data_IF_284517375447
#
_entry.id   IF_284517375447
#
_cell.length_a   1.000
_cell.length_b   1.000
_cell.length_c   1.000
_cell.angle_alpha   90.00
_cell.angle_beta   90.00
_cell.angle_gamma   90.00
#
_symmetry.space_group_name_H-M   'P 1'
#
loop_
_entity.id
_entity.type
_entity.pdbx_description
1 polymer ?
#
# COMPACT_ATOMS: atom_id res chain seq x y z
N UNK A 1 -5.99 12.79 -13.09
CA UNK A 1 -6.88 12.10 -12.94
C UNK A 1 -7.25 10.63 -13.31
N UNK A 2 -7.57 10.28 -12.18
CA UNK A 2 -7.30 8.51 -11.99
C UNK A 2 -8.49 7.65 -12.30
N UNK A 3 -8.56 6.64 -13.12
CA UNK A 3 -9.18 6.05 -13.35
C UNK A 3 -8.62 4.88 -12.60
N UNK A 4 -9.69 3.83 -11.74
CA UNK A 4 -9.25 2.49 -10.51
C UNK A 4 -10.01 1.10 -11.70
N UNK A 5 -9.74 0.36 -11.69
CA UNK A 5 -9.83 -0.58 -12.40
C UNK A 5 -10.36 -1.68 -11.14
N UNK A 6 -11.83 -2.00 -10.99
CA UNK A 6 -11.83 -3.00 -10.14
C UNK A 6 -12.16 -4.51 -10.63
N UNK A 7 -11.02 -5.58 -9.87
CA UNK A 7 -11.06 -6.59 -10.63
C UNK A 7 -12.52 -7.42 -10.49
N UNK A 8 -12.87 -8.34 -11.42
CA UNK A 8 -14.43 -9.06 -11.43
C UNK A 8 -13.92 -10.19 -10.77
N UNK A 9 -14.71 -10.75 -10.04
CA UNK A 9 -15.13 -12.09 -9.42
C UNK A 9 -15.70 -12.60 -9.64
N UNK A 10 -15.18 -13.87 -10.58
CA UNK A 10 -16.21 -14.49 -11.24
C UNK A 10 -16.45 -15.94 -9.84
N UNK A 11 -17.69 -16.35 -9.30
CA UNK A 11 -17.44 -17.08 -8.22
C UNK A 11 -17.44 -18.50 -8.82
N UNK A 12 -16.66 -19.24 -8.68
CA UNK A 12 -16.40 -20.54 -9.11
C UNK A 12 -16.90 -20.99 -7.71
N UNK A 13 -17.93 -21.47 -7.50
CA UNK A 13 -18.82 -22.58 -6.50
C UNK A 13 -18.63 -23.66 -7.07
N UNK A 14 -17.70 -24.01 -6.49
CA UNK A 14 -16.69 -25.84 -7.03
C UNK A 14 -17.66 -26.88 -5.64
N UNK A 15 -19.05 -27.12 -5.97
CA UNK A 15 -19.51 -28.20 -5.48
C UNK A 15 -19.05 -29.22 -6.06
N UNK A 16 -18.21 -30.72 -5.21
CA UNK A 16 -17.51 -31.50 -5.99
C UNK A 16 -18.82 -32.28 -6.44
N UNK A 17 -18.27 -32.88 -7.72
CA UNK A 17 -18.87 -34.01 -8.32
C UNK A 17 -18.12 -34.58 -9.28
N UNK A 18 -18.38 -35.70 -9.26
CA UNK A 18 -17.18 -37.05 -9.38
C UNK A 18 -17.56 -37.59 -10.86
N UNK A 19 -16.32 -37.97 -11.53
CA UNK A 19 -16.17 -38.47 -12.86
C UNK A 19 -15.04 -37.82 -13.91
N UNK A 20 -13.91 -37.70 -14.26
CA UNK A 20 -13.37 -39.30 -14.75
C UNK A 20 -12.67 -39.75 -16.09
N UNK A 21 -11.81 -39.69 -16.57
CA UNK A 21 -10.58 -40.06 -17.45
C UNK A 21 -10.82 -39.09 -18.41
N UNK A 22 -9.98 -39.32 -19.20
CA UNK A 22 -9.53 -38.81 -20.75
C UNK A 22 -9.20 -37.14 -20.83
N UNK A 23 -7.97 -37.18 -21.52
CA UNK A 23 -6.93 -37.80 -22.44
C UNK A 23 -5.70 -36.37 -22.38
N UNK A 24 -4.44 -37.43 -23.09
CA UNK A 24 -3.28 -37.46 -23.55
C UNK A 24 -3.23 -36.43 -24.50
N UNK A 25 -1.72 -36.35 -24.59
CA UNK A 25 -1.30 -35.94 -26.52
C UNK A 25 -1.43 -34.33 -26.30
N UNK A 26 -0.61 -33.70 -27.19
CA UNK A 26 0.30 -33.47 -27.51
C UNK A 26 1.07 -32.07 -27.66
N UNK A 27 2.45 -32.28 -27.48
CA UNK A 27 3.45 -30.91 -27.52
C UNK A 27 3.81 -30.99 -29.37
N UNK A 28 3.98 -30.03 -30.02
CA UNK A 28 5.74 -30.12 -30.74
C UNK A 28 6.00 -28.55 -30.10
N UNK A 29 7.47 -29.17 -30.40
CA UNK A 29 8.06 -27.66 -30.69
C UNK A 29 8.15 -26.91 -31.48
N UNK A 30 8.24 -25.54 -31.56
CA UNK A 30 8.77 -24.46 -32.34
C UNK A 30 9.96 -23.26 -31.97
N UNK A 31 11.05 -23.30 -32.88
CA UNK A 31 12.02 -22.69 -32.60
C UNK A 31 11.86 -20.91 -33.10
N UNK A 32 12.29 -19.96 -33.12
CA UNK A 32 12.25 -18.90 -33.22
C UNK A 32 13.16 -18.11 -32.61
N UNK A 33 14.29 -17.94 -33.15
CA UNK A 33 15.20 -16.90 -33.61
C UNK A 33 14.98 -15.67 -32.74
N UNK A 34 16.51 -15.51 -32.54
CA UNK A 34 16.36 -14.18 -31.70
C UNK A 34 16.98 -12.81 -33.20
N UNK A 35 16.50 -11.61 -33.30
CA UNK A 35 17.03 -10.52 -33.31
C UNK A 35 18.27 -9.80 -32.58
N UNK A 36 19.64 -9.69 -32.87
CA UNK A 36 20.03 -8.55 -32.51
C UNK A 36 20.35 -7.40 -32.89
N UNK A 37 20.81 -6.59 -32.35
CA UNK A 37 20.33 -4.79 -32.46
C UNK A 37 19.10 -3.98 -31.67
N UNK A 38 19.82 -3.78 -30.18
CA UNK A 38 19.18 -2.65 -29.51
C UNK A 38 20.27 -1.81 -29.17
N UNK A 39 20.64 -0.81 -29.60
CA UNK A 39 21.29 0.14 -29.17
C UNK A 39 20.71 1.32 -27.95
N UNK A 40 21.24 1.21 -26.68
CA UNK A 40 21.29 1.47 -25.47
C UNK A 40 20.85 2.93 -25.58
N UNK A 41 19.33 3.25 -25.18
CA UNK A 41 18.96 4.55 -25.23
C UNK A 41 19.15 5.10 -24.03
N UNK A 42 19.84 6.34 -23.76
CA UNK A 42 20.59 7.09 -23.27
C UNK A 42 19.33 7.85 -21.76
N UNK A 43 20.00 7.54 -21.06
CA UNK A 43 18.98 8.31 -19.68
C UNK A 43 18.87 9.28 -19.69
N UNK A 44 17.06 9.73 -19.90
CA UNK A 44 16.63 10.70 -19.44
C UNK A 44 17.46 11.93 -18.74
N UNK A 45 17.78 12.87 -18.88
CA UNK A 45 18.65 14.04 -18.00
C UNK A 45 17.67 14.84 -17.72
N UNK A 46 17.10 15.49 -16.82
CA UNK A 46 15.97 16.88 -16.31
C UNK A 46 16.27 17.71 -16.93
N UNK A 47 16.56 18.49 -18.21
CA UNK A 47 16.90 19.99 -18.07
C UNK A 47 15.95 20.65 -17.88
N UNK A 48 16.34 21.77 -16.74
CA UNK A 48 15.72 22.37 -15.56
C UNK A 48 15.75 22.33 -13.93
N UNK A 49 16.57 21.35 -13.65
CA UNK A 49 16.88 21.42 -12.24
C UNK A 49 17.68 22.26 -11.53
N UNK A 50 17.52 23.58 -11.17
CA UNK A 50 18.75 24.58 -10.38
C UNK A 50 19.16 23.93 -9.47
N UNK A 51 20.70 23.68 -9.74
CA UNK A 51 21.48 23.30 -8.92
C UNK A 51 21.84 23.93 -7.52
N UNK A 52 21.64 23.03 -6.61
CA UNK A 52 21.46 24.32 -5.26
C UNK A 52 23.04 24.85 -4.85
N UNK A 53 23.20 25.73 -4.45
CA UNK A 53 24.72 26.68 -4.28
C UNK A 53 25.95 25.97 -3.33
N UNK A 54 26.62 25.75 -4.86
CA UNK A 54 28.17 25.72 -3.86
C UNK A 54 28.57 25.97 -2.72
N UNK A 55 27.98 27.15 -1.62
CA UNK A 55 28.47 27.51 -0.80
C UNK A 55 27.85 27.01 0.39
N UNK A 56 27.24 25.91 0.52
CA UNK A 56 26.98 24.95 1.88
C UNK A 56 27.50 24.27 2.02
N UNK A 57 28.13 23.33 1.14
CA UNK A 57 28.93 22.38 0.58
C UNK A 57 30.35 22.61 1.09
N UNK A 58 30.54 23.97 0.82
CA UNK A 58 32.04 23.85 1.11
C UNK A 58 32.29 24.93 2.89
N UNK A 59 31.36 24.64 3.40
CA UNK A 59 31.34 25.25 5.47
C UNK A 59 30.98 23.91 5.88
N UNK A 60 30.77 22.64 5.42
CA UNK A 60 31.17 22.03 6.58
C UNK A 60 32.00 20.87 6.78
N UNK A 61 33.43 21.25 5.64
CA UNK A 61 34.66 20.01 5.61
C UNK A 61 35.64 20.90 6.88
N UNK A 62 36.06 19.97 7.98
CA UNK A 62 37.59 20.32 8.84
C UNK A 62 38.55 20.15 8.16
N UNK A 63 39.42 20.70 7.47
CA UNK A 63 40.78 20.61 6.68
C UNK A 63 41.15 19.09 7.86
N UNK A 64 41.34 18.34 7.55
CA UNK A 64 41.89 17.12 8.67
C UNK A 64 41.44 15.62 8.66
N UNK A 65 41.31 15.47 7.72
CA UNK A 65 41.14 13.73 6.94
C UNK A 65 41.43 12.97 5.68
N UNK A 66 42.57 12.72 5.79
CA UNK A 66 43.28 12.12 4.49
C UNK A 66 42.17 11.64 3.39
N UNK A 67 41.86 11.65 1.95
CA UNK A 67 41.45 11.30 1.37
C UNK A 67 41.91 9.60 0.76
N UNK A 68 41.73 9.09 1.40
CA UNK A 68 41.61 7.68 1.23
C UNK A 68 41.30 6.54 1.85
N UNK A 69 40.19 6.98 1.39
CA UNK A 69 39.16 5.60 2.02
C UNK A 69 37.80 5.40 1.14
N UNK A 70 37.36 5.70 -0.41
CA UNK A 70 36.56 5.63 -0.48
C UNK A 70 36.33 4.62 -1.81
N UNK A 71 37.30 3.77 -1.70
CA UNK A 71 37.22 2.63 -2.91
C UNK A 71 37.73 1.15 -2.00
N UNK A 72 36.66 0.89 -1.31
CA UNK A 72 36.57 -0.28 -1.03
C UNK A 72 35.36 -1.12 -1.02
N UNK A 73 34.63 -2.21 -1.95
CA UNK A 73 33.81 -2.79 -2.17
C UNK A 73 32.96 -3.32 -0.54
N UNK A 74 31.93 -2.61 -0.28
CA UNK A 74 31.07 -2.46 0.62
C UNK A 74 30.62 -4.39 1.15
N UNK A 75 30.66 -5.40 -0.51
CA UNK A 75 30.72 -6.64 0.27
C UNK A 75 31.36 -7.47 0.87
N UNK A 76 31.95 -6.85 1.36
CA UNK A 76 33.32 -7.38 2.60
C UNK A 76 32.88 -7.39 3.93
N UNK A 77 32.33 -6.44 4.13
CA UNK A 77 32.28 -6.01 6.11
C UNK A 77 30.88 -6.65 6.05
N UNK A 78 29.72 -7.31 5.49
CA UNK A 78 28.56 -8.02 5.58
C UNK A 78 28.88 -9.14 6.45
N UNK A 79 29.66 -9.88 7.36
CA UNK A 79 29.57 -10.17 8.56
C UNK A 79 28.38 -10.84 8.97
N UNK A 80 28.34 -11.92 10.03
CA UNK A 80 27.26 -12.24 10.79
C UNK A 80 26.89 -11.60 11.78
N UNK A 81 27.94 -10.04 12.22
CA UNK A 81 27.13 -8.96 12.76
C UNK A 81 26.47 -7.88 12.34
N UNK A 82 26.36 -8.06 11.18
CA UNK A 82 25.52 -6.73 10.49
C UNK A 82 26.41 -5.44 10.76
N UNK A 83 26.28 -4.22 10.31
CA UNK A 83 26.55 -2.89 9.92
C UNK A 83 25.78 -2.33 10.81
N UNK A 84 26.04 -2.08 11.86
CA UNK A 84 25.74 -0.74 12.84
C UNK A 84 25.44 0.68 12.41
N UNK A 85 24.51 1.41 13.11
CA UNK A 85 24.36 2.98 12.53
C UNK A 85 25.69 3.76 12.23
N UNK A 86 26.63 3.36 13.56
CA UNK A 86 27.79 4.30 13.68
C UNK A 86 28.85 4.16 12.75
N UNK A 87 28.92 2.81 12.13
CA UNK A 87 29.73 2.20 11.06
C UNK A 87 28.67 2.68 9.29
N UNK A 88 27.81 3.25 9.37
CA UNK A 88 27.00 3.55 7.99
C UNK A 88 27.22 4.80 7.23
N UNK A 89 28.50 5.34 7.80
CA UNK A 89 29.09 6.38 6.35
C UNK A 89 27.83 7.67 6.59
N UNK A 90 26.19 7.21 7.13
CA UNK A 90 25.84 8.64 6.98
C UNK A 90 26.17 9.75 7.26
N UNK A 91 25.74 10.67 6.95
CA UNK A 91 25.93 12.47 7.35
C UNK A 91 25.03 12.43 8.65
N UNK A 92 25.46 13.56 9.74
CA UNK A 92 24.75 13.64 10.69
C UNK A 92 24.01 14.17 10.42
N UNK A 93 22.45 13.96 10.46
CA UNK A 93 21.63 15.55 10.82
C UNK A 93 20.81 15.94 11.90
N UNK A 94 20.86 17.31 11.83
CA UNK A 94 19.93 17.50 13.20
C UNK A 94 18.77 17.13 13.90
N UNK A 95 18.29 16.84 14.77
CA UNK A 95 16.99 16.45 15.02
C UNK A 95 15.74 17.11 14.37
N UNK A 96 14.86 16.92 13.46
CA UNK A 96 13.60 17.32 12.55
C UNK A 96 13.25 17.74 13.63
N UNK A 97 12.50 19.22 13.34
CA UNK A 97 11.13 19.54 14.25
C UNK A 97 9.74 19.63 13.38
N UNK A 98 9.10 19.28 14.59
CA UNK A 98 7.49 18.64 13.55
C UNK A 98 6.42 20.15 13.45
N UNK A 99 6.35 20.11 11.87
CA UNK A 99 5.89 21.27 11.69
C UNK A 99 4.51 21.00 12.11
N UNK A 100 3.52 19.96 12.42
CA UNK A 100 2.78 19.44 12.49
C UNK A 100 1.82 19.97 13.65
N UNK A 101 0.76 20.81 13.14
CA UNK A 101 -0.40 20.82 13.96
C UNK A 101 -0.60 19.71 15.17
N UNK A 102 -0.44 19.88 16.22
CA UNK A 102 -1.30 18.43 17.12
C UNK A 102 -2.54 19.68 18.53
N UNK A 103 -3.53 18.56 17.39
CA UNK A 103 -4.77 19.39 18.60
C UNK A 103 -4.62 18.82 20.06
N UNK A 104 -5.24 20.06 20.78
CA UNK A 104 -5.70 19.52 22.29
C UNK A 104 -6.52 18.32 22.20
N UNK A 105 -6.90 17.77 23.62
CA UNK A 105 -8.14 16.86 23.97
C UNK A 105 -9.27 17.95 24.09
N UNK A 106 -8.82 19.53 24.23
CA UNK A 106 -10.13 20.00 24.67
C UNK A 106 -11.10 20.57 23.19
N UNK A 107 -9.45 20.79 22.04
CA UNK A 107 -10.11 21.51 20.62
C UNK A 107 -10.79 19.74 20.14
N UNK A 108 -10.55 18.79 20.61
CA UNK A 108 -11.18 17.66 20.19
C UNK A 108 -12.37 17.22 20.22
N UNK A 109 -12.62 17.56 21.45
CA UNK A 109 -13.98 17.52 22.64
C UNK A 109 -14.88 18.49 21.99
N UNK A 110 -14.41 20.17 21.98
CA UNK A 110 -15.15 20.74 21.34
C UNK A 110 -15.75 20.90 19.77
N UNK A 111 -14.80 20.26 19.31
CA UNK A 111 -15.32 20.01 17.96
C UNK A 111 -15.85 18.84 17.39
N UNK A 112 -15.75 17.21 18.13
CA UNK A 112 -16.37 16.33 18.51
C UNK A 112 -18.15 16.97 19.00
N UNK A 113 -17.92 17.58 19.92
CA UNK A 113 -19.43 17.77 20.40
C UNK A 113 -20.43 18.88 19.31
N UNK A 114 -19.70 20.02 18.97
CA UNK A 114 -19.97 20.50 17.99
C UNK A 114 -20.90 19.89 16.81
N UNK A 115 -19.76 18.67 16.36
CA UNK A 115 -20.30 18.26 14.74
C UNK A 115 -21.11 17.32 15.60
N UNK A 116 -21.15 16.67 16.55
CA UNK A 116 -22.03 15.44 16.62
C UNK A 116 -23.88 16.42 17.11
N UNK A 117 -23.58 17.56 17.92
CA UNK A 117 -25.01 18.48 18.06
C UNK A 117 -25.56 18.78 17.13
N UNK A 118 -24.28 19.31 15.44
CA UNK A 118 -24.79 19.55 14.34
C UNK A 118 -25.71 18.64 13.72
N UNK A 119 -25.55 16.95 13.49
CA UNK A 119 -25.53 16.26 13.18
C UNK A 119 -27.41 15.66 13.59
N UNK A 120 -27.18 15.86 15.34
CA UNK A 120 -28.29 15.72 16.71
C UNK A 120 -29.32 16.89 15.80
N UNK A 121 -29.18 18.23 15.64
CA UNK A 121 -30.12 19.07 15.65
C UNK A 121 -30.84 19.26 14.11
N UNK A 122 -29.25 18.66 13.29
CA UNK A 122 -30.02 18.42 11.41
C UNK A 122 -31.09 17.05 11.29
N UNK A 123 -30.57 16.01 12.17
CA UNK A 123 -31.93 14.76 12.13
C UNK A 123 -33.52 14.91 12.80
N UNK A 124 -33.17 16.13 14.13
CA UNK A 124 -34.47 16.43 14.89
C UNK A 124 -34.97 17.51 14.33
N UNK A 125 -34.47 18.28 13.22
CA UNK A 125 -35.11 19.47 11.79
C UNK A 125 -35.73 18.64 10.86
N UNK A 126 -35.01 17.65 10.40
CA UNK A 126 -35.77 16.67 9.33
C UNK A 126 -36.47 15.66 9.73
N UNK A 127 -37.01 15.38 11.17
CA UNK A 127 -38.23 14.79 11.92
C UNK A 127 -38.94 15.63 12.01
N UNK A 128 -38.54 16.49 12.50
CA UNK A 128 -39.76 17.57 12.87
C UNK A 128 -40.44 18.07 11.54
N UNK A 129 -40.00 18.45 10.84
CA UNK A 129 -40.34 18.66 8.95
C UNK A 129 -41.16 17.23 8.28
N UNK A 130 -40.46 16.59 8.91
CA UNK A 130 -41.42 15.17 8.44
C UNK A 130 -42.88 15.07 9.07
N UNK A 131 -42.75 15.55 10.88
CA UNK A 131 -44.07 15.29 11.24
C UNK A 131 -44.93 16.16 11.42
N UNK A 132 -44.68 17.50 10.93
CA UNK A 132 -45.40 18.55 10.58
C UNK A 132 -45.79 18.70 9.17
N UNK A 133 -45.01 18.64 8.30
CA UNK A 133 -44.90 18.41 6.87
C UNK A 133 -46.17 17.93 6.28
N UNK A 134 -47.76 18.19 6.40
CA UNK A 134 -48.74 17.73 5.84
C UNK A 134 -48.41 18.20 4.74
N UNK A 135 -48.52 17.32 3.81
CA UNK A 135 -48.03 17.35 2.17
C UNK A 135 -46.63 17.72 1.59
N UNK A 136 -45.74 17.58 2.45
CA UNK A 136 -44.30 18.19 2.19
C UNK A 136 -43.70 17.57 1.43
N UNK A 137 -43.77 17.88 0.02
CA UNK A 137 -42.88 17.37 -1.33
C UNK A 137 -41.30 17.72 -0.98
N UNK A 138 -41.36 18.85 -0.05
CA UNK A 138 -39.82 19.19 0.66
C UNK A 138 -38.99 18.00 1.54
N UNK A 139 -39.69 17.56 2.31
CA UNK A 139 -39.28 16.74 3.15
C UNK A 139 -38.28 15.30 2.42
N UNK A 140 -39.31 14.73 1.42
CA UNK A 140 -38.88 13.98 0.07
C UNK A 140 -38.13 14.24 -0.61
N UNK A 141 -37.93 15.45 -0.78
CA UNK A 141 -36.89 16.15 -1.58
C UNK A 141 -35.83 15.91 -1.14
N UNK A 142 -35.45 16.63 0.49
CA UNK A 142 -34.47 16.44 1.24
C UNK A 142 -33.94 14.83 1.20
N UNK A 143 -34.81 14.01 1.64
CA UNK A 143 -34.21 12.86 2.17
C UNK A 143 -33.73 11.66 0.61
N UNK A 144 -34.87 12.49 -0.67
CA UNK A 144 -33.59 12.37 -1.50
C UNK A 144 -32.47 12.79 -2.08
N UNK A 145 -32.59 13.89 -1.87
CA UNK A 145 -31.37 14.46 -2.15
C UNK A 145 -29.77 14.01 -1.21
N UNK A 146 -30.06 13.45 -0.31
CA UNK A 146 -29.26 12.89 1.28
C UNK A 146 -28.95 11.68 0.52
N UNK A 147 -29.79 10.70 0.13
CA UNK A 147 -29.79 9.52 -0.18
C UNK A 147 -29.36 9.61 -1.80
N UNK A 148 -29.35 10.48 -2.20
CA UNK A 148 -29.50 10.31 -3.93
C UNK A 148 -28.28 9.55 -4.02
N UNK A 149 -27.05 9.76 -3.76
CA UNK A 149 -25.67 9.29 -3.82
C UNK A 149 -25.61 7.78 -3.93
N UNK A 150 -26.40 6.94 -2.85
CA UNK A 150 -26.79 5.78 -2.36
C UNK A 150 -27.75 5.19 -3.40
N UNK A 151 -28.27 5.97 -3.55
CA UNK A 151 -29.64 5.39 -4.92
C UNK A 151 -29.05 5.40 -6.21
N UNK A 152 -28.28 6.35 -6.89
CA UNK A 152 -27.84 6.31 -7.89
C UNK A 152 -26.77 5.31 -7.68
N UNK A 153 -25.87 4.97 -6.86
CA UNK A 153 -24.68 3.89 -6.76
C UNK A 153 -25.71 2.70 -6.97
N UNK A 154 -27.13 2.61 -6.68
CA UNK A 154 -27.76 1.18 -6.58
C UNK A 154 -28.05 1.01 -7.93
N UNK A 155 -28.19 1.78 -8.96
CA UNK A 155 -28.36 1.71 -10.47
C UNK A 155 -27.68 1.88 -10.91
N UNK A 156 -26.18 2.77 -11.00
CA UNK A 156 -25.11 2.65 -11.71
C UNK A 156 -24.40 0.93 -11.72
N UNK A 157 -24.30 0.68 -10.44
CA UNK A 157 -23.42 -0.17 -9.83
C UNK A 157 -24.21 -1.84 -10.98
N UNK A 158 -25.58 -2.22 -11.05
CA UNK A 158 -25.65 -3.18 -11.64
C UNK A 158 -25.56 -3.13 -13.07
N UNK A 159 -26.03 -1.56 -13.71
CA UNK A 159 -25.68 -1.52 -15.02
C UNK A 159 -24.43 -1.62 -15.38
N UNK A 160 -23.62 -1.01 -15.04
CA UNK A 160 -22.32 -1.13 -15.19
C UNK A 160 -21.58 -2.19 -15.34
N UNK A 161 -22.28 -3.17 -14.40
CA UNK A 161 -21.98 -4.97 -14.56
C UNK A 161 -22.42 -5.54 -15.41
N UNK A 162 -23.24 -5.49 -15.92
CA UNK A 162 -23.84 -5.94 -16.90
C UNK A 162 -23.17 -5.23 -18.60
N UNK A 163 -22.84 -4.01 -18.48
CA UNK A 163 -22.13 -3.48 -19.52
C UNK A 163 -20.61 -4.27 -19.44
N UNK A 164 -19.92 -4.16 -18.55
CA UNK A 164 -18.56 -4.51 -18.51
C UNK A 164 -18.63 -6.21 -18.62
N UNK A 165 -19.58 -6.52 -18.20
CA UNK A 165 -19.74 -8.47 -18.38
C UNK A 165 -19.77 -8.32 -20.35
N UNK A 166 -20.70 -7.52 -21.23
CA UNK A 166 -21.06 -7.84 -22.09
C UNK A 166 -19.59 -7.08 -23.07
N UNK A 167 -19.05 -6.24 -22.28
CA UNK A 167 -17.80 -5.47 -23.54
C UNK A 167 -16.91 -6.44 -22.92
N UNK A 168 -16.55 -6.90 -22.07
CA UNK A 168 -15.74 -8.27 -22.06
C UNK A 168 -15.74 -9.96 -22.79
N UNK A 169 -17.29 -9.91 -22.70
CA UNK A 169 -17.40 -11.05 -23.70
C UNK A 169 -16.74 -10.62 -25.33
N UNK A 170 -17.64 -9.20 -25.75
CA UNK A 170 -17.20 -9.14 -26.90
C UNK A 170 -15.16 -8.84 -27.07
N UNK A 171 -14.80 -8.76 -26.14
CA UNK A 171 -13.66 -7.94 -25.95
C UNK A 171 -12.56 -9.04 -24.79
N UNK A 172 -12.58 -9.95 -25.25
CA UNK A 172 -11.45 -10.60 -24.36
C UNK A 172 -10.23 -10.09 -23.69
N UNK A 173 -9.62 -10.21 -22.12
CA UNK A 173 -8.80 -9.41 -21.87
C UNK A 173 -7.61 -10.35 -22.19
N UNK A 174 -6.78 -9.52 -22.54
CA UNK A 174 -5.46 -10.33 -23.13
C UNK A 174 -4.44 -10.60 -22.06
N UNK A 175 -3.68 -12.11 -22.30
CA UNK A 175 -2.94 -12.08 -21.19
C UNK A 175 -1.48 -10.91 -20.75
N UNK A 176 -1.62 -10.75 -19.81
CA UNK A 176 -0.83 -9.59 -19.35
C UNK A 176 0.93 -10.32 -19.21
N UNK A 177 1.25 -9.47 -19.44
CA UNK A 177 2.83 -9.12 -19.31
C UNK A 177 3.36 -9.89 -17.89
N UNK A 178 4.65 -10.33 -17.81
CA UNK A 178 5.38 -10.62 -16.80
C UNK A 178 5.14 -9.21 -16.04
N UNK A 179 5.08 -9.03 -14.95
CA UNK A 179 4.76 -8.02 -14.07
C UNK A 179 5.59 -8.10 -12.51
N UNK A 180 6.27 -7.25 -11.75
CA UNK A 180 7.04 -7.38 -10.78
C UNK A 180 6.12 -6.67 -9.67
N UNK A 181 5.69 -7.72 -8.50
CA UNK A 181 4.95 -7.15 -7.92
C UNK A 181 5.82 -7.23 -5.46
N UNK A 182 5.70 -5.75 -5.52
CA UNK A 182 6.33 -5.79 -4.45
C UNK A 182 5.14 -5.63 -2.96
N UNK A 183 4.46 -6.80 -2.03
CA UNK A 183 4.01 -6.92 -1.13
C UNK A 183 4.13 -6.69 0.03
N UNK A 184 3.76 -5.92 0.40
CA UNK A 184 4.21 -4.42 1.59
C UNK A 184 2.91 -5.13 2.60
N UNK A 185 3.43 -5.75 4.25
CA UNK A 185 2.93 -6.26 5.08
C UNK A 185 3.40 -5.13 6.36
N UNK A 186 2.50 -4.48 6.78
CA UNK A 186 2.73 -3.68 8.17
C UNK A 186 2.57 -4.35 9.34
N UNK A 187 2.68 -4.45 10.12
CA UNK A 187 2.63 -5.55 11.37
C UNK A 187 2.70 -4.38 12.61
N UNK A 188 2.22 -4.50 13.66
CA UNK A 188 2.76 -3.58 14.63
C UNK A 188 2.34 -4.23 16.02
N UNK A 189 1.05 -4.98 16.54
CA UNK A 189 0.97 -5.96 17.74
C UNK A 189 0.38 -7.40 17.46
N UNK A 190 0.54 -7.82 16.05
CA UNK A 190 0.04 -8.38 15.35
C UNK A 190 1.60 -10.10 15.89
N UNK A 191 0.49 -11.73 16.00
CA UNK A 191 2.00 -12.56 15.92
C UNK A 191 2.84 -12.66 15.18
N UNK A 192 4.00 -13.62 15.20
CA UNK A 192 4.80 -14.09 14.09
C UNK A 192 3.91 -15.02 13.41
N UNK A 193 3.54 -16.33 14.12
CA UNK A 193 2.14 -16.75 13.41
C UNK A 193 1.40 -15.95 12.33
N UNK A 194 0.64 -14.92 12.56
CA UNK A 194 -0.09 -14.15 11.92
C UNK A 194 0.72 -13.68 10.37
N UNK A 195 1.68 -12.76 10.78
CA UNK A 195 2.68 -12.25 10.27
C UNK A 195 3.62 -13.73 8.84
N UNK A 196 3.84 -14.63 9.36
CA UNK A 196 4.26 -16.40 8.38
C UNK A 196 3.01 -16.55 7.82
N UNK A 197 1.75 -16.80 8.21
CA UNK A 197 0.61 -16.86 7.81
C UNK A 197 0.37 -16.37 6.46
N UNK A 198 0.36 -14.99 6.46
CA UNK A 198 0.05 -14.02 5.79
C UNK A 198 1.24 -14.05 4.36
N UNK A 199 2.62 -14.15 4.71
CA UNK A 199 3.51 -13.76 4.01
C UNK A 199 3.41 -15.53 3.17
N UNK A 200 2.95 -16.78 3.47
CA UNK A 200 2.86 -18.24 2.73
C UNK A 200 1.31 -17.88 1.82
N UNK A 201 0.49 -17.17 2.79
CA UNK A 201 -1.07 -17.27 1.82
C UNK A 201 -0.69 -16.22 0.51
N UNK A 202 -0.03 -15.31 0.57
CA UNK A 202 0.16 -14.82 -0.98
C UNK A 202 1.30 -15.56 -1.34
N UNK A 203 2.50 -15.72 -0.99
CA UNK A 203 2.94 -17.13 -1.79
C UNK A 203 2.51 -17.83 -2.65
N UNK A 204 1.33 -18.66 -2.36
CA UNK A 204 0.47 -19.92 -2.64
C UNK A 204 -0.42 -18.90 -3.42
N UNK A 205 -0.44 -18.27 -3.66
CA UNK A 205 -1.67 -17.37 -4.46
C UNK A 205 -1.98 -17.45 -6.05
N UNK A 206 -0.42 -18.09 -6.55
CA UNK A 206 -0.56 -18.35 -7.79
C UNK A 206 -0.63 -17.36 -8.34
N UNK A 207 0.84 -16.82 -8.72
CA UNK A 207 0.94 -15.00 -9.62
C UNK A 207 1.32 -15.49 -10.31
N UNK A 208 1.92 -16.40 -10.78
CA UNK A 208 2.80 -16.65 -12.16
C UNK A 208 1.60 -15.87 -13.37
N UNK A 209 1.83 -15.36 -14.24
CA UNK A 209 4.01 -15.20 -14.65
C UNK A 209 4.00 -14.09 -13.78
N UNK A 210 3.78 -13.53 -12.75
CA UNK A 210 4.68 -12.35 -11.94
C UNK A 210 5.17 -12.60 -11.32
N UNK A 211 5.89 -11.97 -10.56
CA UNK A 211 7.02 -11.94 -10.13
C UNK A 211 6.70 -11.31 -8.56
N UNK A 212 7.06 -11.26 -7.87
CA UNK A 212 6.46 -11.37 -6.19
C UNK A 212 7.96 -11.16 -4.97
N UNK A 213 8.08 -9.77 -4.81
CA UNK A 213 8.90 -10.14 -3.31
C UNK A 213 8.22 -9.38 -2.24
N UNK A 214 8.68 -9.73 -1.66
CA UNK A 214 7.54 -9.59 0.21
C UNK A 214 8.78 -8.09 1.06
N UNK A 215 7.93 -7.40 1.48
CA UNK A 215 8.21 -6.21 2.33
C UNK A 215 7.51 -6.57 3.46
N UNK A 216 8.43 -6.86 4.66
CA UNK A 216 7.64 -7.18 6.37
C UNK A 216 8.04 -4.98 7.12
N UNK A 217 7.06 -4.78 7.43
CA UNK A 217 7.51 -3.43 8.26
C UNK A 217 6.73 -3.59 9.77
N UNK A 218 7.68 -3.95 10.58
CA UNK A 218 7.48 -4.27 12.17
C UNK A 218 7.80 -2.73 12.78
N UNK A 219 6.52 -2.83 13.49
CA UNK A 219 6.51 -0.54 13.97
C UNK A 219 6.82 -0.17 15.35
N UNK A 220 7.89 -0.82 15.96
CA UNK A 220 8.25 -0.66 17.38
C UNK A 220 8.04 -1.91 18.50
N UNK A 221 7.16 -2.83 17.97
CA UNK A 221 7.61 -3.95 18.54
C UNK A 221 8.17 -5.58 18.14
N UNK A 222 9.68 -5.61 18.62
CA UNK A 222 10.14 -6.40 17.94
C UNK A 222 9.98 -7.90 17.87
N UNK A 223 10.00 -8.83 16.24
CA UNK A 223 9.56 -9.76 16.30
C UNK A 223 10.81 -10.75 15.68
N UNK A 224 10.68 -12.09 15.76
CA UNK A 224 11.71 -12.77 14.97
C UNK A 224 11.12 -13.27 13.76
N UNK A 225 10.67 -12.56 12.90
CA UNK A 225 10.55 -13.13 11.94
C UNK A 225 11.53 -13.76 10.98
N UNK A 226 13.32 -13.24 11.32
CA UNK A 226 14.49 -13.67 10.75
C UNK A 226 14.49 -15.17 11.62
N UNK A 227 13.85 -15.85 12.28
CA UNK A 227 14.26 -16.79 13.09
C UNK A 227 13.27 -18.03 11.65
N UNK A 228 12.45 -17.75 11.02
CA UNK A 228 11.89 -18.12 10.01
C UNK A 228 12.20 -18.02 8.77
N UNK A 229 13.55 -17.18 8.52
CA UNK A 229 13.80 -17.45 6.70
C UNK A 229 14.87 -18.32 6.93
N UNK A 230 15.32 -19.40 5.77
CA UNK A 230 15.93 -20.31 5.32
C UNK A 230 17.26 -19.88 5.10
N UNK A 231 17.16 -18.69 4.70
CA UNK A 231 18.74 -17.87 4.29
C UNK A 231 18.75 -16.42 4.46
N UNK A 232 19.42 -15.98 4.95
CA UNK A 232 19.44 -14.56 5.18
C UNK A 232 20.97 -14.15 4.35
N UNK A 233 20.60 -12.34 3.78
CA UNK A 233 21.64 -12.50 2.81
C UNK A 233 22.67 -10.94 3.89
N UNK A 234 21.47 -10.30 4.25
CA UNK A 234 22.13 -9.53 4.88
C UNK A 234 21.36 -8.54 5.89
N UNK A 235 22.36 -8.36 6.33
CA UNK A 235 21.62 -7.51 7.90
C UNK A 235 22.60 -6.41 7.97
N UNK A 236 21.76 -5.14 8.79
CA UNK A 236 22.41 -3.99 8.82
C UNK A 236 21.15 -2.96 9.37
N UNK A 237 21.71 -2.10 10.22
CA UNK A 237 20.74 -1.24 10.88
C UNK A 237 21.80 0.46 10.09
N UNK A 238 20.12 1.04 10.01
CA UNK A 238 20.29 2.54 9.39
C UNK A 238 19.45 3.46 10.46
N UNK A 239 20.06 5.00 10.16
CA UNK A 239 19.14 5.84 10.69
C UNK A 239 18.25 6.23 9.99
N UNK A 240 17.33 6.79 10.41
CA UNK A 240 15.68 6.63 9.59
C UNK A 240 15.12 7.91 10.60
N UNK A 241 14.64 8.94 9.32
CA UNK A 241 13.68 9.44 10.10
C UNK A 241 12.03 9.40 10.08
N UNK A 242 11.15 9.27 10.84
CA UNK A 242 9.83 8.69 10.88
C UNK A 242 9.34 10.20 10.25
N UNK A 243 7.74 9.56 9.61
CA UNK A 243 7.02 10.57 9.19
C UNK A 243 6.50 11.41 10.51
N UNK A 244 6.31 11.61 11.57
CA UNK A 244 6.46 12.21 12.99
C UNK A 244 7.79 13.28 12.76
N UNK A 245 8.34 13.13 12.35
CA UNK A 245 9.79 14.03 12.66
C UNK A 245 10.61 13.59 13.61
N UNK A 246 10.57 12.46 13.77
CA UNK A 246 11.65 11.81 15.19
C UNK A 246 12.52 10.80 14.66
N UNK A 247 13.26 10.99 14.44
CA UNK A 247 14.76 10.25 14.67
C UNK A 247 14.31 8.64 15.54
N UNK A 248 14.92 7.68 14.50
CA UNK A 248 14.71 5.95 14.94
C UNK A 248 16.02 5.23 14.68
N UNK A 249 16.10 4.31 14.52
CA UNK A 249 17.01 3.34 13.49
C UNK A 249 15.64 2.34 13.43
N UNK A 250 16.11 2.07 12.39
CA UNK A 250 15.69 0.77 11.04
C UNK A 250 17.03 -0.92 11.20
N UNK A 251 16.22 -1.36 11.56
CA UNK A 251 16.97 -2.68 11.06
C UNK A 251 16.58 -3.30 9.67
N UNK A 252 17.32 -3.75 9.07
CA UNK A 252 17.12 -4.24 7.86
C UNK A 252 17.85 -5.39 7.94
N UNK A 253 16.58 -6.65 7.55
CA UNK A 253 17.30 -8.09 7.27
C UNK A 253 16.84 -8.30 5.98
N UNK A 254 17.52 -9.38 5.06
CA UNK A 254 17.33 -9.39 3.49
C UNK A 254 17.36 -10.94 3.11
N UNK A 255 16.69 -11.33 2.56
CA UNK A 255 17.02 -13.45 2.31
C UNK A 255 15.13 -14.09 1.79
N UNK A 256 15.45 -15.36 2.35
CA UNK A 256 14.40 -16.20 1.45
C UNK A 256 13.83 -16.90 2.83
N UNK A 257 12.52 -16.72 2.75
CA UNK A 257 11.88 -17.35 3.50
C UNK A 257 11.42 -18.50 2.59
N UNK A 258 11.54 -19.98 2.28
CA UNK A 258 11.91 -20.69 1.33
C UNK A 258 12.00 -20.19 0.08
N UNK A 259 11.12 -20.33 -0.67
CA UNK A 259 11.49 -19.81 -2.34
C UNK A 259 11.69 -18.24 -2.27
N UNK A 260 10.84 -17.79 -1.79
CA UNK A 260 10.04 -16.33 -1.49
C UNK A 260 11.30 -15.50 -1.23
N UNK A 261 11.53 -14.02 -2.00
CA UNK A 261 12.25 -12.97 -1.21
C UNK A 261 11.94 -12.19 0.01
N UNK A 262 12.19 -11.94 0.58
CA UNK A 262 11.57 -11.26 2.03
C UNK A 262 12.64 -10.25 2.16
N UNK A 263 12.15 -8.80 2.71
CA UNK A 263 12.56 -7.77 3.12
C UNK A 263 12.27 -7.58 4.41
N UNK A 264 12.60 -7.43 5.61
CA UNK A 264 12.16 -7.03 6.79
C UNK A 264 12.27 -5.96 7.65
N UNK A 265 11.93 -4.64 7.62
CA UNK A 265 12.02 -3.48 8.22
C UNK A 265 11.87 -3.59 9.50
N UNK A 266 12.59 -3.56 10.33
CA UNK A 266 12.37 -3.27 11.88
C UNK A 266 12.61 -1.80 12.08
N UNK A 267 11.44 -1.32 12.80
CA UNK A 267 11.45 -0.05 13.27
C UNK A 267 11.75 0.34 14.76
N UNK A 268 12.90 0.50 15.55
CA UNK A 268 13.20 0.08 16.96
C UNK A 268 12.20 1.33 17.45
N UNK A 269 11.41 2.20 17.16
CA UNK A 269 10.36 2.75 17.75
C UNK A 269 9.47 3.03 17.47
N UNK A 270 7.92 2.74 17.40
CA UNK A 270 6.84 2.95 16.91
C UNK A 270 6.28 4.40 16.45
N UNK A 271 6.24 4.61 15.43
CA UNK A 271 6.08 5.68 14.28
C UNK A 271 4.94 5.79 13.63
N UNK A 272 3.75 4.71 13.76
CA UNK A 272 2.22 4.26 13.18
C UNK A 272 2.47 3.87 11.81
N UNK A 273 1.24 3.12 11.41
CA UNK A 273 1.02 2.48 10.23
C UNK A 273 1.35 3.21 9.00
N UNK A 274 0.71 4.50 8.95
CA UNK A 274 1.05 5.43 8.22
C UNK A 274 2.63 5.56 7.81
N UNK A 275 3.35 5.25 8.83
CA UNK A 275 4.91 6.10 8.56
C UNK A 275 5.59 4.28 7.73
N UNK A 276 4.66 3.15 8.38
CA UNK A 276 5.38 2.25 7.25
C UNK A 276 5.29 1.91 6.09
N UNK A 277 3.65 2.44 6.01
CA UNK A 277 3.16 2.95 3.63
C UNK A 277 4.20 4.01 3.51
N UNK A 278 4.53 4.91 4.26
CA UNK A 278 5.06 6.43 3.31
C UNK A 278 6.89 5.39 2.93
N UNK A 279 7.48 5.07 4.17
CA UNK A 279 8.79 4.44 3.98
C UNK A 279 8.72 3.51 2.80
N UNK A 280 7.62 2.63 2.87
CA UNK A 280 7.51 1.32 1.64
C UNK A 280 7.60 2.06 0.05
N UNK A 281 6.70 3.24 0.45
CA UNK A 281 6.47 3.54 -1.13
C UNK A 281 7.86 4.54 -1.40
N UNK A 282 8.42 5.24 0.07
CA UNK A 282 9.90 6.30 -0.88
C UNK A 282 10.90 5.22 -1.37
N UNK A 283 10.71 4.07 -0.09
CA UNK A 283 11.86 3.08 -0.83
C UNK A 283 11.76 2.32 -1.88
N UNK A 284 10.55 2.20 -2.08
CA UNK A 284 10.45 0.86 -3.81
C UNK A 284 9.17 1.41 -4.57
N UNK A 285 8.70 2.78 -4.44
CA UNK A 285 7.67 3.64 -5.69
C UNK A 285 8.56 4.41 -6.35
N UNK A 286 7.83 5.70 -6.75
CA UNK A 286 8.59 6.84 -7.30
C UNK A 286 9.16 7.33 -5.68
N UNK A 287 10.07 8.02 -5.69
CA UNK A 287 10.25 8.45 -4.46
C UNK A 287 9.65 10.06 -4.51
N UNK A 288 9.59 10.53 -3.84
CA UNK A 288 8.75 12.04 -3.36
C UNK A 288 10.35 13.19 -3.26
N UNK A 289 9.68 14.12 -3.64
CA UNK A 289 10.57 15.28 -3.76
C UNK A 289 11.29 15.63 -2.65
N UNK A 290 10.15 15.78 -1.39
CA UNK A 290 10.30 16.20 -0.11
C UNK A 290 10.79 14.96 0.85
N UNK A 291 11.50 13.82 0.44
CA UNK A 291 11.71 12.25 1.41
C UNK A 291 13.33 12.92 2.04
N UNK A 292 13.07 12.42 3.34
CA UNK A 292 14.06 12.65 3.81
C UNK A 292 15.47 12.23 3.38
N UNK A 293 16.34 12.40 3.75
CA UNK A 293 18.02 12.49 3.45
C UNK A 293 18.40 10.69 3.34
N UNK A 294 18.20 10.47 4.89
CA UNK A 294 18.18 9.04 5.57
C UNK A 294 17.84 7.97 4.38
N UNK A 295 16.17 8.47 4.00
CA UNK A 295 15.84 7.49 3.12
C UNK A 295 15.97 7.50 2.25
N UNK A 296 16.73 8.74 1.48
CA UNK A 296 17.02 8.69 -0.07
C UNK A 296 18.49 7.88 0.36
N UNK A 297 19.37 7.77 1.35
CA UNK A 297 20.56 7.12 1.18
C UNK A 297 19.91 5.52 1.24
N UNK A 298 18.94 5.24 1.78
CA UNK A 298 19.08 3.76 2.16
C UNK A 298 18.09 3.42 0.90
N UNK A 299 17.19 4.01 0.22
CA UNK A 299 16.63 3.85 -0.86
C UNK A 299 17.74 2.99 -1.66
N UNK A 300 18.90 4.16 -2.05
CA UNK A 300 20.50 3.77 -2.80
C UNK A 300 20.85 2.48 -2.51
N UNK A 301 21.04 2.52 -1.16
CA UNK A 301 21.33 1.20 -0.85
C UNK A 301 20.88 -0.12 -1.05
N UNK A 302 19.63 0.25 -0.75
CA UNK A 302 18.55 -1.37 -0.85
C UNK A 302 18.55 -1.27 -2.20
N UNK A 303 18.68 -0.95 -3.57
CA UNK A 303 18.56 -0.75 -4.87
C UNK A 303 20.15 -1.58 -5.31
N UNK A 304 20.68 -0.86 -4.72
CA UNK A 304 22.40 -1.37 -5.73
C UNK A 304 22.73 -3.02 -4.57
N UNK A 305 22.74 -2.62 -3.62
CA UNK A 305 23.03 -3.94 -2.86
C UNK A 305 21.97 -5.00 -2.11
N UNK A 306 21.26 -4.42 -2.04
CA UNK A 306 20.06 -5.81 -1.32
C UNK A 306 18.96 -6.25 -2.21
N UNK A 307 18.20 -5.69 -3.57
CA UNK A 307 17.46 -6.49 -4.49
C UNK A 307 18.25 -7.12 -5.14
N UNK A 308 19.22 -6.59 -6.10
CA UNK A 308 20.15 -7.81 -6.62
C UNK A 308 20.17 -9.20 -6.53
N UNK A 309 20.94 -9.29 -5.36
CA UNK A 309 21.10 -10.79 -4.44
C UNK A 309 19.97 -11.42 -4.59
N UNK A 310 18.49 -10.84 -3.94
CA UNK A 310 17.55 -11.58 -4.05
C UNK A 310 16.29 -11.66 -5.39
N UNK A 311 17.02 -11.30 -6.40
CA UNK A 311 16.09 -11.00 -8.01
C UNK A 311 17.45 -11.40 -8.83
N UNK A 312 16.82 -13.00 -9.26
CA UNK A 312 18.06 -13.25 -10.11
C UNK A 312 17.78 -13.05 -11.73
N UNK A 313 17.09 -11.01 -12.07
CA UNK A 313 17.15 -11.10 -13.42
C UNK A 313 16.98 -9.71 -13.96
N UNK A 314 16.87 -9.29 -14.97
CA UNK A 314 17.01 -8.09 -15.32
C UNK A 314 16.16 -7.10 -14.68
N UNK A 315 16.44 -6.76 -13.49
CA UNK A 315 15.34 -6.31 -12.85
C UNK A 315 15.48 -4.67 -13.04
N UNK A 316 14.29 -3.50 -13.62
CA UNK A 316 14.81 -2.27 -13.67
C UNK A 316 13.60 -1.57 -12.57
N UNK A 317 12.88 -2.16 -12.06
CA UNK A 317 11.98 -2.25 -10.71
C UNK A 317 10.62 -2.94 -10.83
N UNK A 318 10.02 -2.36 -9.35
CA UNK A 318 8.46 -2.98 -9.35
C UNK A 318 7.71 -2.68 -10.14
N UNK A 319 6.77 -3.33 -10.61
CA UNK A 319 5.51 -2.29 -11.53
C UNK A 319 4.08 -1.90 -10.90
N UNK A 320 4.52 -2.83 -9.53
CA UNK A 320 2.96 -2.37 -8.93
C UNK A 320 3.40 -2.77 -7.28
N UNK A 321 2.62 -2.58 -6.63
CA UNK A 321 2.77 -2.85 -4.94
C UNK A 321 1.49 -3.28 -4.35
N UNK A 322 1.71 -4.29 -4.03
CA UNK A 322 0.71 -4.64 -2.96
C UNK A 322 0.39 -4.68 -1.38
N UNK A 323 -0.32 -4.18 -1.11
CA UNK A 323 -0.93 -3.47 0.24
C UNK A 323 -1.83 -4.95 0.93
N UNK A 324 -1.02 -5.07 2.37
CA UNK A 324 -2.53 -5.90 2.76
C UNK A 324 -1.94 -5.76 4.52
N UNK A 325 -3.43 -6.05 5.22
CA UNK A 325 -3.08 -6.34 6.69
C UNK A 325 -2.41 -7.94 7.10
N UNK A 326 -1.84 -7.47 8.01
CA UNK A 326 -0.59 -8.69 8.85
C UNK A 326 -1.26 -9.78 9.22
N UNK A 327 -2.70 -9.53 9.43
CA UNK A 327 -3.50 -10.88 10.32
C UNK A 327 -4.59 -11.06 8.78
N UNK A 328 -4.69 -10.67 7.42
CA UNK A 328 -5.30 -10.72 6.47
C UNK A 328 -4.87 -12.12 5.86
N UNK A 329 -6.01 -12.82 5.30
CA UNK A 329 -6.25 -14.05 4.43
C UNK A 329 -6.36 -14.12 2.94
N UNK A 330 -5.46 -13.94 2.13
CA UNK A 330 -5.95 -13.65 0.70
C UNK A 330 -6.44 -14.66 0.15
N UNK A 331 -7.59 -14.69 -0.33
CA UNK A 331 -8.23 -15.23 -1.11
C UNK A 331 -6.96 -16.23 -2.56
N UNK A 332 -6.74 -17.35 -2.78
CA UNK A 332 -6.18 -18.04 -4.31
C UNK A 332 -6.44 -17.22 -5.14
N UNK A 333 -5.22 -16.99 -5.89
CA UNK A 333 -5.63 -15.82 -7.65
C UNK A 333 -6.04 -14.52 -6.74
N UNK A 334 -6.94 -14.08 -6.06
CA UNK A 334 -7.01 -12.58 -6.05
C UNK A 334 -5.70 -11.70 -6.57
N UNK A 335 -4.85 -12.13 -5.91
CA UNK A 335 -3.30 -11.41 -6.12
C UNK A 335 -3.28 -11.63 -8.05
N UNK A 336 -2.77 -12.51 -8.17
CA UNK A 336 -3.32 -12.34 -9.39
C UNK A 336 -3.98 -11.91 -10.14
N UNK A 337 -5.03 -12.02 -10.00
CA UNK A 337 -6.61 -10.94 -10.49
C UNK A 337 -6.30 -9.63 -10.34
N UNK A 338 -5.73 -9.09 -9.26
CA UNK A 338 -5.47 -7.74 -9.26
C UNK A 338 -4.73 -6.92 -9.72
N UNK A 339 -3.13 -7.82 -10.04
CA UNK A 339 -2.17 -7.38 -10.54
C UNK A 339 -2.76 -7.79 -12.32
N UNK A 340 -3.23 -8.71 -12.52
CA UNK A 340 -4.11 -8.62 -14.40
C UNK A 340 -4.62 -7.69 -14.19
N UNK A 341 -5.53 -7.04 -13.65
CA UNK A 341 -6.44 -6.13 -13.82
C UNK A 341 -5.69 -4.46 -13.95
N UNK A 342 -4.73 -4.61 -13.20
CA UNK A 342 -3.47 -3.29 -13.81
C UNK A 342 -2.99 -3.06 -14.81
N UNK A 343 -2.54 -4.59 -15.21
CA UNK A 343 -1.40 -4.39 -16.13
C UNK A 343 -2.19 -4.56 -17.53
N UNK A 344 -3.90 -5.05 -17.49
CA UNK A 344 -4.42 -4.82 -18.59
C UNK A 344 -4.89 -3.15 -18.97
N UNK A 345 -5.21 -2.71 -17.89
CA UNK A 345 -5.80 -1.43 -17.62
C UNK A 345 -4.44 -0.09 -17.43
N UNK A 346 -3.66 0.59 -18.53
CA UNK A 346 -3.18 1.42 -18.49
C UNK A 346 -3.47 2.85 -17.74
N UNK A 347 -4.65 2.95 -17.83
CA UNK A 347 -5.37 3.97 -16.97
C UNK A 347 -5.06 4.06 -15.57
N UNK A 348 -5.37 2.65 -14.99
CA UNK A 348 -5.66 1.87 -13.54
C UNK A 348 -4.55 2.59 -12.91
N UNK A 349 -4.41 3.58 -12.13
CA UNK A 349 -3.55 3.59 -11.01
C UNK A 349 -3.66 2.22 -9.51
N UNK A 350 -4.94 2.09 -9.56
CA UNK A 350 -5.45 1.13 -8.39
C UNK A 350 -5.82 0.03 -8.75
N UNK A 351 -5.82 -1.41 -7.57
CA UNK A 351 -7.04 -2.11 -7.56
C UNK A 351 -7.05 -2.58 -6.61
N UNK A 352 -8.37 -2.71 -6.53
CA UNK A 352 -8.66 -3.49 -4.85
C UNK A 352 -9.98 -4.49 -5.16
N UNK A 353 -9.61 -5.34 -4.17
CA UNK A 353 -10.20 -6.91 -3.90
C UNK A 353 -11.23 -6.16 -2.71
N UNK A 354 -12.18 -7.86 -2.87
CA UNK A 354 -13.11 -7.66 -1.72
C UNK A 354 -13.13 -8.16 -0.49
N UNK A 355 -13.00 -7.62 0.66
CA UNK A 355 -12.85 -7.38 2.00
C UNK A 355 -14.25 -8.26 2.44
N UNK A 356 -14.22 -9.33 2.84
CA UNK A 356 -15.20 -10.39 3.35
C UNK A 356 -14.93 -10.28 5.43
N UNK A 357 -15.45 -9.86 6.33
CA UNK A 357 -15.40 -10.09 7.64
C UNK A 357 -15.20 -11.86 7.90
N UNK A 358 -14.43 -12.24 8.48
CA UNK A 358 -14.36 -13.47 9.01
C UNK A 358 -15.24 -13.48 10.41
N UNK A 359 -16.16 -13.79 10.60
CA UNK A 359 -17.05 -14.03 11.56
C UNK A 359 -16.98 -15.15 12.70
N UNK A 360 -17.19 -14.89 13.53
CA UNK A 360 -16.68 -15.78 14.62
C UNK A 360 -18.05 -16.79 14.71
N UNK A 361 -17.45 -18.00 14.79
CA UNK A 361 -18.00 -19.19 14.49
C UNK A 361 -19.10 -19.41 16.06
N UNK A 362 -20.19 -19.37 15.25
CA UNK A 362 -21.74 -19.76 16.61
C UNK A 362 -22.36 -18.32 16.34
N UNK A 363 -21.52 -16.98 16.17
CA UNK A 363 -21.80 -15.60 16.16
C UNK A 363 -22.56 -15.18 14.65
N UNK A 364 -22.56 -15.94 13.82
CA UNK A 364 -22.78 -15.24 12.77
C UNK A 364 -23.77 -14.57 12.19
N UNK A 365 -24.95 -15.15 12.73
CA UNK A 365 -26.17 -14.27 12.76
C UNK A 365 -26.26 -13.30 13.92
N UNK A 366 -25.54 -13.20 14.38
CA UNK A 366 -25.61 -11.79 15.34
C UNK A 366 -25.81 -10.50 15.06
N UNK A 367 -26.79 -9.49 15.77
CA UNK A 367 -27.47 -7.99 14.96
C UNK A 367 -25.98 -7.49 14.47
N UNK A 368 -25.12 -7.89 15.54
CA UNK A 368 -23.56 -6.65 15.29
C UNK A 368 -22.56 -7.22 14.00
N UNK A 369 -22.98 -8.77 14.01
CA UNK A 369 -22.11 -9.18 12.52
C UNK A 369 -22.47 -9.17 11.37
N UNK A 370 -24.30 -9.07 11.45
CA UNK A 370 -25.04 -9.05 9.66
C UNK A 370 -25.00 -7.36 9.73
N UNK A 371 -24.96 -6.68 10.87
CA UNK A 371 -24.97 -4.93 10.42
C UNK A 371 -23.52 -5.09 9.95
N UNK A 372 -22.26 -5.28 10.37
CA UNK A 372 -20.96 -4.63 9.53
C UNK A 372 -20.69 -5.45 8.62
N UNK A 373 -21.21 -6.74 8.11
CA UNK A 373 -21.42 -7.14 7.20
C UNK A 373 -22.19 -6.35 6.02
N UNK A 374 -23.00 -6.25 6.43
CA UNK A 374 -24.00 -5.15 5.48
C UNK A 374 -23.40 -3.66 5.04
N UNK A 375 -22.45 -3.21 6.08
CA UNK A 375 -21.88 -1.97 6.11
C UNK A 375 -20.91 -1.92 4.99
N UNK A 376 -20.02 -3.28 5.21
CA UNK A 376 -18.89 -3.80 4.16
C UNK A 376 -19.26 -4.15 2.83
N UNK A 377 -20.48 -4.96 2.94
CA UNK A 377 -21.12 -5.14 1.49
C UNK A 377 -21.40 -4.27 0.79
N UNK A 378 -22.18 -3.47 1.83
CA UNK A 378 -22.87 -2.18 0.69
C UNK A 378 -22.02 -1.13 0.19
N UNK A 379 -20.81 -0.56 0.87
CA UNK A 379 -19.55 -0.20 0.69
C UNK A 379 -19.08 -0.28 -0.79
N UNK A 380 -18.60 -1.71 -1.05
CA UNK A 380 -18.05 -2.52 -1.71
C UNK A 380 -18.95 -2.60 -2.82
N UNK A 381 -19.90 -3.40 -3.16
CA UNK A 381 -20.77 -3.51 -4.23
C UNK A 381 -21.44 -2.22 -4.80
N UNK A 382 -21.84 -1.57 -3.69
CA UNK A 382 -23.03 -0.33 -4.55
C UNK A 382 -22.53 0.62 -5.05
N UNK A 383 -21.40 1.16 -3.74
CA UNK A 383 -20.73 2.40 -3.32
C UNK A 383 -19.58 2.43 -4.38
N UNK A 384 -18.29 1.68 -4.00
CA UNK A 384 -17.31 1.83 -4.66
C UNK A 384 -17.44 1.30 -5.92
N UNK A 385 -18.08 0.24 -6.48
CA UNK A 385 -18.61 -0.30 -7.36
C UNK A 385 -19.30 1.39 -8.45
N UNK A 386 -19.53 1.86 -7.80
CA UNK A 386 -20.73 2.88 -8.90
C UNK A 386 -19.63 3.87 -9.14
N UNK A 387 -18.60 3.95 -8.18
CA UNK A 387 -17.55 5.05 -8.25
C UNK A 387 -16.40 4.90 -9.40
N UNK A 388 -16.17 3.31 -9.42
CA UNK A 388 -15.41 2.85 -10.40
C UNK A 388 -15.78 2.91 -11.77
N UNK A 389 -17.09 2.82 -11.60
CA UNK A 389 -17.77 3.31 -13.40
C UNK A 389 -18.14 4.45 -13.52
N UNK A 390 -17.92 5.31 -12.76
CA UNK A 390 -18.03 6.85 -12.79
C UNK A 390 -16.31 7.02 -13.35
N UNK A 391 -15.40 5.85 -12.99
CA UNK A 391 -14.08 6.39 -13.22
C UNK A 391 -13.45 6.81 -12.26
N UNK A 392 -13.62 7.23 -11.03
CA UNK A 392 -12.98 7.71 -9.99
C UNK A 392 -13.67 7.09 -8.36
N UNK A 393 -12.79 7.01 -7.53
CA UNK A 393 -12.85 6.32 -6.32
C UNK A 393 -12.49 6.95 -5.09
N UNK A 394 -13.73 7.08 -4.59
CA UNK A 394 -13.41 8.24 -3.06
C UNK A 394 -12.49 7.53 -2.07
N UNK A 395 -12.49 6.51 -1.87
CA UNK A 395 -11.73 5.42 -1.23
C UNK A 395 -11.17 4.04 -1.42
N UNK A 396 -10.07 3.77 -1.41
CA UNK A 396 -9.52 2.42 -1.08
C UNK A 396 -9.47 1.23 -0.12
N UNK A 397 -9.58 0.23 -0.02
CA UNK A 397 -9.45 -0.63 0.91
C UNK A 397 -7.81 -0.23 1.64
N UNK A 398 -7.55 -0.75 3.19
CA UNK A 398 -6.11 -1.20 3.30
C UNK A 398 -5.61 -2.17 2.92
N UNK A 399 -6.23 -2.87 3.55
CA UNK A 399 -6.30 -4.77 3.09
C UNK A 399 -5.95 -5.29 1.87
N UNK A 400 -6.68 -4.79 1.13
CA UNK A 400 -6.16 -5.66 -0.30
C UNK A 400 -6.60 -4.51 -1.01
N UNK A 401 -5.37 -4.09 -1.70
CA UNK A 401 -4.93 -3.24 -2.69
C UNK A 401 -3.87 -2.73 -3.88
N UNK A 402 -3.79 -3.57 -5.07
CA UNK A 402 -2.95 -3.49 -5.94
C UNK A 402 -2.63 -1.79 -6.34
N UNK A 403 -1.81 -1.15 -6.59
CA UNK A 403 -1.18 0.06 -6.67
C UNK A 403 -0.06 0.09 -7.58
N UNK A 404 -0.18 1.04 -8.69
CA UNK A 404 0.38 0.89 -9.66
C UNK A 404 2.24 1.88 -9.51
N UNK A 405 3.17 1.34 -9.54
CA UNK A 405 4.19 1.83 -9.67
C UNK A 405 4.49 2.98 -10.70
N UNK A 406 4.05 4.43 -9.84
CA UNK A 406 3.92 5.56 -11.49
C UNK A 406 4.40 6.94 -10.55
N UNK A 407 4.89 7.80 -11.56
CA UNK A 407 5.47 9.08 -11.15
C UNK A 407 3.87 9.97 -10.51
N UNK A 408 2.88 9.83 -10.59
CA UNK A 408 1.54 10.22 -10.42
C UNK A 408 1.23 9.71 -8.57
N UNK A 409 1.51 8.45 -8.10
CA UNK A 409 1.68 7.95 -7.13
C UNK A 409 2.86 8.64 -6.36
N UNK A 410 4.30 8.92 -6.85
CA UNK A 410 5.04 9.68 -6.14
C UNK A 410 4.36 10.55 -5.54
N UNK A 411 3.66 11.74 -6.38
CA UNK A 411 3.01 13.17 -5.97
C UNK A 411 1.63 12.53 -4.65
N UNK A 412 0.93 11.51 -5.32
CA UNK A 412 -0.11 11.12 -4.55
C UNK A 412 0.35 10.88 -2.92
N UNK A 413 1.79 10.18 -2.63
CA UNK A 413 2.06 9.90 -1.42
C UNK A 413 2.86 11.30 -0.68
N UNK A 414 3.65 11.92 -1.68
CA UNK A 414 3.84 13.48 -0.76
C UNK A 414 2.75 14.37 -0.53
N UNK A 415 1.41 14.23 -1.02
CA UNK A 415 0.21 14.67 -0.43
C UNK A 415 -0.53 13.77 0.74
N UNK A 416 0.11 12.85 0.39
CA UNK A 416 -0.08 11.65 2.22
C UNK A 416 0.45 12.19 3.24
N UNK A 417 1.96 12.71 3.10
CA UNK A 417 3.04 12.80 3.63
C UNK A 417 2.86 14.38 4.30
N UNK A 418 2.17 15.33 3.66
CA UNK A 418 1.75 16.66 4.00
C UNK A 418 1.89 16.62 5.85
N UNK A 419 2.70 17.48 6.08
CA UNK A 419 1.93 18.28 7.36
C UNK A 419 0.60 18.68 8.08
N UNK A 420 -0.10 18.31 8.62
CA UNK A 420 -1.33 19.32 8.35
C UNK A 420 -1.04 19.91 9.50
N UNK A 421 -1.43 21.56 8.87
CA UNK A 421 -1.35 22.58 9.53
C UNK A 421 -2.61 23.54 9.95
N UNK A 422 -3.79 22.49 10.28
CA UNK A 422 -5.07 23.72 9.52
C UNK A 422 -5.78 23.38 10.96
N UNK A 423 -6.86 24.02 11.51
CA UNK A 423 -7.26 23.92 12.73
C UNK A 423 -8.36 22.53 13.45
N UNK A 424 -8.83 22.45 12.17
CA UNK A 424 -10.18 21.73 12.02
C UNK A 424 -9.97 20.37 12.43
N UNK A 425 -10.56 19.32 12.97
CA UNK A 425 -10.67 17.83 13.13
C UNK A 425 -10.82 17.29 11.82
N UNK A 426 -11.62 18.00 10.86
CA UNK A 426 -12.09 17.38 9.29
C UNK A 426 -10.60 17.52 8.65
N UNK A 427 -9.87 18.53 8.97
CA UNK A 427 -8.81 18.79 7.77
C UNK A 427 -6.99 17.82 8.49
N UNK A 428 -7.32 17.42 9.85
CA UNK A 428 -6.81 15.99 10.53
C UNK A 428 -6.96 15.07 9.79
N UNK A 429 -5.48 14.03 9.74
CA UNK A 429 -6.22 12.56 9.42
C UNK A 429 -6.12 11.98 10.50
N UNK A 430 -6.54 10.70 10.69
CA UNK A 430 -6.63 9.67 11.74
C UNK A 430 -5.59 9.37 12.77
N UNK A 431 -3.74 9.50 12.18
CA UNK A 431 -2.84 9.07 12.89
C UNK A 431 -2.17 10.64 13.50
N UNK A 432 -2.82 11.73 13.21
CA UNK A 432 -2.44 13.22 14.32
C UNK A 432 -3.38 13.12 15.35
N UNK A 433 -4.58 12.30 14.97
CA UNK A 433 -5.57 12.78 15.94
C UNK A 433 -4.73 11.84 17.48
N UNK A 434 -4.28 12.22 18.36
CA UNK A 434 -3.79 11.57 19.73
C UNK A 434 -4.76 11.08 20.37
N UNK A 435 -5.05 9.58 19.79
CA UNK A 435 -6.14 8.50 20.70
C UNK A 435 -5.35 8.22 21.71
N UNK A 436 -4.63 9.10 22.80
CA UNK A 436 -4.74 8.93 24.00
C UNK A 436 -5.95 7.89 24.69
N UNK A 437 -6.08 6.46 23.97
CA UNK A 437 -6.83 5.97 24.60
C UNK A 437 -6.25 5.35 25.94
N UNK A 438 -5.92 6.00 26.90
CA UNK A 438 -4.84 5.56 28.29
C UNK A 438 -4.39 6.31 28.64
N UNK A 439 -4.93 7.62 29.72
CA UNK A 439 -4.74 7.81 30.98
C UNK A 439 -6.13 8.28 31.92
#
# INVERSE_FOLDING_TARGET
>A
MVQMAIAHIESHHDIPHIGGIQEIMAHPEQRTTVPQDAQPISIIRISGAQEPDSEQISRAVNPGSSTETLEQPLGDKIGDRGLFVEDSGYPEVGDPVDPARILTRRDLTKQRTLFLGIILILNILLAIASILGNESKVAVAIVYFIKSKDFLSSIISPIGLVISKFYHVLRPVQKPTRQWILSLIPAYSESEEQIVKTIFSLRDNGTAPHRQVMVVILDGQPRNVRGNMTRVITQFERSYISFKWKRGTLRIIAGFMEDVPVIVLEKLRNSGKKDSLILCHDLFNCIRADAPIYTRLLRDELWMHVLPPLINDNFQGFDMIFCTDADSTIHKGALAMLANALANNQNAIAACGLVLVELEPGYEWSVWNLYQQFQYTFGQYVRRRAEHYIGKVTCLPGCITMISVREEMGGAIQKYAEPITGPFVLSHQVQYLRMDIGN
#
